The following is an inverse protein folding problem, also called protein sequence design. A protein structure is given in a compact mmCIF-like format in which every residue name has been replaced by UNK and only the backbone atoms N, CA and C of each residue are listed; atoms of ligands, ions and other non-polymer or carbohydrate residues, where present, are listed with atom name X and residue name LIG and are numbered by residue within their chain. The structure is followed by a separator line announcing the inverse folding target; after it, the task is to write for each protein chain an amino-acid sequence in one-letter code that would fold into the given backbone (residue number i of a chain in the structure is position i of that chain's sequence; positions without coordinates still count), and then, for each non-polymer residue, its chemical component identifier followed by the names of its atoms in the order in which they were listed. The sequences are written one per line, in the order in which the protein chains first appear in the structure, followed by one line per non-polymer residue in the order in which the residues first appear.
data_IF_958764919513
#
_entry.id   IF_958764919513
#
_cell.length_a   1.000
_cell.length_b   1.000
_cell.length_c   1.000
_cell.angle_alpha   90.00
_cell.angle_beta   90.00
_cell.angle_gamma   90.00
#
_symmetry.space_group_name_H-M   'P 1'
#
loop_
_entity.id
_entity.type
_entity.pdbx_description
1 polymer ?
#
# COMPACT_ATOMS: atom_id res chain seq x y z
N UNK A 1 -5.32 4.42 -18.85
CA UNK A 1 -5.85 3.42 -18.15
C UNK A 1 -4.75 2.33 -17.72
N UNK A 2 -4.91 1.95 -16.77
CA UNK A 2 -4.12 0.93 -16.12
C UNK A 2 -4.08 -0.49 -16.57
N UNK A 3 -3.54 -1.60 -16.98
CA UNK A 3 -3.70 -2.78 -17.06
C UNK A 3 -2.82 -3.21 -16.11
N UNK A 4 -2.85 -4.82 -15.92
CA UNK A 4 -1.64 -5.18 -14.58
C UNK A 4 -1.57 -6.38 -14.97
N UNK A 5 -1.83 -7.30 -16.23
CA UNK A 5 -1.70 -8.34 -16.48
C UNK A 5 -0.47 -8.80 -16.51
N UNK A 6 0.60 -8.59 -16.88
CA UNK A 6 1.94 -8.45 -16.61
C UNK A 6 3.01 -8.09 -15.66
N UNK A 7 1.87 -7.48 -15.14
CA UNK A 7 2.67 -6.72 -13.46
C UNK A 7 2.64 -7.68 -12.43
N UNK A 8 3.96 -7.66 -11.85
CA UNK A 8 3.67 -8.35 -10.08
C UNK A 8 3.96 -7.54 -9.16
N UNK A 9 3.61 -8.44 -7.78
CA UNK A 9 3.66 -7.78 -6.41
C UNK A 9 4.96 -8.05 -5.96
N UNK A 10 5.77 -7.26 -5.79
CA UNK A 10 7.16 -7.88 -5.41
C UNK A 10 7.77 -7.64 -3.72
N UNK A 11 7.89 -6.36 -3.51
CA UNK A 11 7.21 -6.14 -1.97
C UNK A 11 5.64 -5.57 -1.61
N UNK A 12 6.03 -6.26 -0.35
CA UNK A 12 4.77 -5.57 0.52
C UNK A 12 4.88 -5.43 2.34
N UNK A 13 4.55 -4.47 2.49
CA UNK A 13 4.72 -3.80 4.10
C UNK A 13 3.38 -3.43 4.32
N UNK A 14 2.86 -3.75 5.80
CA UNK A 14 1.60 -3.61 6.10
C UNK A 14 2.17 -3.15 7.41
N UNK A 15 1.04 -1.62 7.98
CA UNK A 15 1.37 -1.24 9.44
C UNK A 15 -0.02 -0.91 9.68
N UNK A 16 -0.05 -0.12 11.08
CA UNK A 16 -1.81 0.31 11.36
C UNK A 16 -1.30 1.66 11.52
N UNK A 17 -1.89 2.31 11.07
CA UNK A 17 -2.11 3.94 11.40
C UNK A 17 -3.31 4.44 12.09
N UNK A 18 -3.43 5.03 13.35
CA UNK A 18 -4.14 5.75 14.11
C UNK A 18 -4.60 7.02 14.04
N UNK A 19 -5.62 7.36 14.41
CA UNK A 19 -5.92 9.09 14.64
C UNK A 19 -5.19 9.69 15.58
N UNK A 20 -4.37 10.18 15.62
CA UNK A 20 -4.54 11.21 16.51
C UNK A 20 -5.45 12.02 17.51
N UNK A 21 -6.17 12.45 17.25
CA UNK A 21 -7.22 13.31 17.64
C UNK A 21 -8.34 12.01 18.85
N UNK A 22 -7.88 10.75 18.20
CA UNK A 22 -8.34 10.13 18.90
C UNK A 22 -8.21 9.20 20.08
N UNK A 23 -6.86 9.32 20.54
CA UNK A 23 -5.28 9.06 20.77
C UNK A 23 -5.21 7.44 20.89
N UNK A 24 -5.29 7.43 19.25
CA UNK A 24 -5.15 5.93 18.69
C UNK A 24 -3.52 6.17 17.96
N UNK A 25 -2.61 5.28 18.10
CA UNK A 25 -1.30 5.50 17.68
C UNK A 25 -1.26 4.30 16.41
N UNK A 26 0.06 4.30 15.63
CA UNK A 26 0.28 3.46 14.77
C UNK A 26 1.34 2.55 15.08
N UNK A 27 1.53 1.33 14.48
CA UNK A 27 2.19 0.42 14.60
C UNK A 27 2.65 0.14 13.50
N UNK A 28 4.05 0.02 13.58
CA UNK A 28 5.11 -0.69 12.50
C UNK A 28 5.58 -1.90 12.40
N UNK A 29 4.73 -2.61 11.21
CA UNK A 29 6.11 -3.61 11.19
C UNK A 29 7.20 -3.99 11.30
N UNK A 30 7.95 -4.83 11.74
CA UNK A 30 9.23 -4.84 11.98
C UNK A 30 10.26 -5.81 10.66
N UNK A 31 8.95 -6.14 9.57
CA UNK A 31 9.81 -6.44 8.33
C UNK A 31 8.63 -6.46 7.44
N UNK A 32 8.80 -6.50 5.94
CA UNK A 32 8.16 -7.15 5.09
C UNK A 32 7.11 -8.23 5.19
N UNK A 33 6.01 -8.27 4.15
CA UNK A 33 5.59 -9.54 4.52
C UNK A 33 6.59 -10.81 3.74
N UNK A 34 6.69 -11.61 4.27
CA UNK A 34 8.37 -12.79 4.33
C UNK A 34 7.77 -13.35 3.14
N UNK A 35 7.04 -13.43 2.32
CA UNK A 35 6.37 -14.58 1.09
C UNK A 35 5.05 -14.38 0.77
N UNK A 36 4.76 -14.23 -0.60
CA UNK A 36 3.56 -13.69 -1.25
C UNK A 36 3.67 -15.20 -2.16
N UNK A 37 2.83 -16.10 -1.55
CA UNK A 37 2.49 -17.36 -2.44
C UNK A 37 1.70 -16.60 -3.77
N UNK A 38 2.00 -17.85 -4.96
CA UNK A 38 1.12 -17.00 -6.17
C UNK A 38 -0.17 -16.87 -5.73
N UNK A 39 -0.98 -17.74 -5.30
CA UNK A 39 -2.20 -17.53 -5.09
C UNK A 39 -2.35 -15.94 -4.54
N UNK A 40 -2.24 -15.88 -3.03
CA UNK A 40 -1.99 -14.62 -2.42
C UNK A 40 -1.76 -13.41 -3.48
N UNK A 41 -0.41 -13.61 -4.39
CA UNK A 41 -0.06 -12.41 -5.00
C UNK A 41 -1.13 -11.99 -5.84
N UNK A 42 -1.46 -12.64 -7.16
CA UNK A 42 -2.94 -12.88 -7.50
C UNK A 42 -4.26 -11.67 -7.11
N UNK A 43 -4.43 -12.56 -5.76
CA UNK A 43 -5.77 -11.83 -5.15
C UNK A 43 -5.35 -10.50 -4.84
N UNK A 44 -4.41 -9.90 -4.36
CA UNK A 44 -3.79 -9.05 -4.08
C UNK A 44 -3.48 -7.45 -4.97
N UNK A 45 -3.11 -8.56 -6.04
CA UNK A 45 -3.00 -7.84 -7.73
C UNK A 45 -4.37 -7.30 -7.39
N UNK A 46 -5.59 -8.40 -7.95
CA UNK A 46 -7.07 -7.59 -8.03
C UNK A 46 -7.15 -6.92 -6.97
N UNK A 47 -6.80 -6.78 -5.78
CA UNK A 47 -7.52 -6.08 -4.71
C UNK A 47 -7.05 -4.52 -4.88
N UNK A 48 -5.59 -4.45 -4.78
CA UNK A 48 -4.96 -3.20 -5.16
C UNK A 48 -5.48 -2.44 -6.37
N UNK A 49 -5.44 -3.28 -7.82
CA UNK A 49 -5.40 -2.64 -8.80
C UNK A 49 -6.76 -2.74 -9.50
N UNK A 50 -7.62 -3.88 -9.34
CA UNK A 50 -8.94 -3.29 -9.92
C UNK A 50 -9.84 -2.10 -9.84
N UNK A 51 -9.85 -1.22 -8.88
CA UNK A 51 -10.75 -0.11 -8.58
C UNK A 51 -9.64 1.13 -9.42
N UNK A 52 -8.60 0.94 -10.28
CA UNK A 52 -7.90 2.04 -11.24
C UNK A 52 -7.91 1.47 -12.39
N UNK A 53 -8.37 0.19 -12.40
CA UNK A 53 -8.76 -0.04 -14.08
C UNK A 53 -9.39 1.03 -14.89
N UNK A 54 -10.30 1.54 -14.77
CA UNK A 54 -11.19 2.73 -15.19
C UNK A 54 -11.19 4.26 -15.19
N UNK A 55 -9.89 3.88 -14.29
CA UNK A 55 -9.73 5.52 -13.47
C UNK A 55 -8.76 6.42 -14.46
N UNK A 56 -8.84 7.74 -14.78
CA UNK A 56 -8.23 8.03 -15.70
C UNK A 56 -8.05 9.63 -14.87
N UNK A 57 -8.22 9.76 -13.76
CA UNK A 57 -7.91 10.97 -13.09
C UNK A 57 -6.34 10.87 -13.03
N UNK A 58 -5.75 11.75 -12.83
CA UNK A 58 -3.99 12.06 -12.57
C UNK A 58 -3.84 12.73 -12.00
N UNK A 59 -3.19 13.18 -11.16
CA UNK A 59 -2.80 14.04 -10.36
C UNK A 59 -1.39 14.23 -10.41
N UNK A 60 -0.12 14.80 -9.99
CA UNK A 60 1.18 15.44 -9.30
C UNK A 60 1.27 15.53 -8.25
N UNK A 61 2.57 15.38 -7.69
CA UNK A 61 3.08 15.27 -6.43
C UNK A 61 3.49 16.94 -6.71
N UNK A 62 3.25 17.92 -5.71
CA UNK A 62 3.70 19.50 -5.92
C UNK A 62 4.18 19.31 -4.21
N UNK A 63 4.93 20.79 -4.33
CA UNK A 63 5.22 21.22 -2.65
C UNK A 63 5.68 22.93 -2.94
N UNK A 64 5.14 23.45 -2.24
CA UNK A 64 4.53 25.19 -2.15
C UNK A 64 6.44 25.88 -2.70
N UNK A 65 7.40 25.37 -2.35
CA UNK A 65 8.71 25.93 -2.51
C UNK A 65 8.70 25.73 -4.14
N UNK A 66 8.03 24.58 -5.09
CA UNK A 66 8.22 24.35 -6.24
C UNK A 66 9.45 23.53 -6.45
N UNK A 67 10.27 22.91 -5.12
CA UNK A 67 10.73 21.99 -5.22
C UNK A 67 10.47 20.68 -4.97
N UNK A 68 10.28 19.55 -5.52
CA UNK A 68 9.55 18.61 -5.39
C UNK A 68 10.28 17.13 -4.23
N UNK A 69 11.43 17.34 -3.93
CA UNK A 69 12.08 16.74 -3.13
C UNK A 69 11.38 16.85 -1.70
N UNK A 70 11.14 18.56 -1.82
CA UNK A 70 10.26 18.52 -0.33
C UNK A 70 8.89 17.95 0.01
N UNK A 71 8.22 17.24 -1.09
CA UNK A 71 6.94 16.28 -0.52
C UNK A 71 7.66 15.14 -0.49
N UNK A 72 7.17 15.07 1.17
CA UNK A 72 7.38 13.37 2.05
C UNK A 72 7.02 12.35 1.18
N UNK A 73 5.67 12.00 0.61
CA UNK A 73 5.46 11.18 -0.36
C UNK A 73 6.28 10.75 -1.42
N UNK A 74 6.72 12.15 -2.35
CA UNK A 74 7.51 11.99 -3.47
C UNK A 74 9.53 11.72 -3.45
N UNK A 75 9.98 12.01 -1.80
CA UNK A 75 11.01 11.36 -1.69
C UNK A 75 11.55 10.65 -0.86
N UNK A 76 10.21 9.93 -0.59
CA UNK A 76 10.10 8.59 0.02
C UNK A 76 10.02 7.24 -1.30
N UNK A 77 9.12 7.84 -1.69
CA UNK A 77 8.59 6.82 -3.13
C UNK A 77 9.96 6.98 -4.79
N UNK A 78 10.41 8.31 -4.13
CA UNK A 78 11.69 8.18 -4.96
C UNK A 78 13.32 7.21 -4.56
N UNK A 79 13.06 7.69 -3.34
CA UNK A 79 14.27 6.06 -2.73
C UNK A 79 13.95 4.98 -2.55
N UNK A 80 12.67 4.49 -2.88
CA UNK A 80 12.32 3.09 -3.09
C UNK A 80 12.81 3.11 -4.59
N UNK A 81 12.32 3.56 -5.23
CA UNK A 81 12.94 3.52 -6.42
C UNK A 81 14.48 3.48 -6.98
N UNK A 82 15.14 4.44 -6.35
CA UNK A 82 16.38 4.45 -6.44
C UNK A 82 16.69 3.04 -5.90
N UNK A 83 16.48 2.61 -4.48
CA UNK A 83 17.16 1.66 -3.65
C UNK A 83 16.11 1.15 -3.57
N UNK A 84 16.04 0.03 -4.24
CA UNK A 84 14.49 -1.06 -3.37
C UNK A 84 14.81 -2.03 -1.89
N UNK A 85 16.18 -1.88 -2.04
CA UNK A 85 16.49 -2.37 -0.39
C UNK A 85 15.99 -1.45 0.78
N UNK A 86 15.88 -0.36 0.29
CA UNK A 86 15.26 0.79 1.45
C UNK A 86 13.89 0.43 1.75
N UNK A 87 13.07 -0.59 0.89
CA UNK A 87 11.21 -0.53 0.63
C UNK A 87 11.22 0.02 2.24
N UNK A 88 11.31 -0.83 2.86
CA UNK A 88 10.72 -1.21 4.49
C UNK A 88 10.79 -0.13 5.21
N UNK A 89 12.26 0.17 4.94
CA UNK A 89 12.33 1.44 5.52
C UNK A 89 11.56 2.92 5.68
N UNK A 90 11.31 3.16 4.23
CA UNK A 90 10.85 4.04 3.56
C UNK A 90 9.10 3.58 3.68
N UNK A 91 8.34 2.40 3.69
CA UNK A 91 7.53 2.27 4.03
C UNK A 91 6.93 2.61 5.57
N UNK A 92 7.62 2.18 6.77
CA UNK A 92 7.61 3.12 8.05
C UNK A 92 7.64 4.52 8.03
N UNK A 93 8.31 5.29 7.19
CA UNK A 93 8.52 6.79 7.00
C UNK A 93 7.00 7.33 6.24
N UNK A 94 6.63 6.27 5.54
CA UNK A 94 5.21 7.08 4.70
C UNK A 94 3.86 6.73 6.24
N UNK A 95 3.87 5.61 6.29
CA UNK A 95 3.03 4.97 7.91
C UNK A 95 2.96 6.44 8.56
N UNK A 96 4.41 6.60 9.33
CA UNK A 96 4.62 7.90 10.10
C UNK A 96 3.82 9.21 9.63
N UNK A 97 4.47 9.65 8.42
CA UNK A 97 3.87 10.69 7.58
C UNK A 97 2.22 10.73 7.82
N UNK A 98 1.65 9.80 7.12
CA UNK A 98 0.08 9.36 7.19
C UNK A 98 -0.72 9.95 8.56
N UNK A 99 0.61 9.34 9.61
CA UNK A 99 -0.25 9.65 11.11
C UNK A 99 -0.15 10.74 11.46
N UNK A 100 1.13 11.37 11.30
CA UNK A 100 1.25 13.03 11.64
C UNK A 100 -0.05 14.07 10.74
N UNK A 101 -0.01 14.07 9.59
CA UNK A 101 -1.24 14.29 8.68
C UNK A 101 -2.51 14.10 9.03
N UNK A 102 -3.05 12.90 9.50
CA UNK A 102 -4.13 12.26 9.83
C UNK A 102 -4.60 13.07 10.98
N UNK A 103 -5.40 14.43 10.61
CA UNK A 103 -5.57 15.67 11.69
C UNK A 103 -7.19 15.76 11.59
N UNK A 104 -8.06 14.81 11.25
CA UNK A 104 -9.55 15.29 10.95
C UNK A 104 -10.16 13.98 12.16
N UNK A 105 -11.51 14.27 12.44
CA UNK A 105 -11.79 13.57 13.24
C UNK A 105 -12.41 12.34 12.70
N UNK A 106 -12.69 12.33 11.80
CA UNK A 106 -13.50 11.51 10.84
C UNK A 106 -12.74 10.20 10.08
N UNK A 107 -11.30 10.51 9.76
CA UNK A 107 -10.24 9.67 9.82
C UNK A 107 -10.20 8.68 10.43
N UNK A 108 -10.61 7.13 10.66
CA UNK A 108 -10.25 6.18 11.25
C UNK A 108 -9.33 5.26 11.04
N UNK A 109 -8.52 4.87 12.51
CA UNK A 109 -7.92 3.39 12.24
C UNK A 109 -7.89 2.98 11.45
N UNK A 110 -6.80 2.33 10.86
CA UNK A 110 -7.02 1.51 9.70
C UNK A 110 -5.26 0.54 9.20
N UNK A 111 -5.66 -0.26 8.47
CA UNK A 111 -4.49 -0.87 7.88
C UNK A 111 -3.67 0.07 6.59
N UNK A 112 -2.36 0.36 6.96
CA UNK A 112 -1.82 1.09 5.55
C UNK A 112 -0.84 0.05 4.91
N UNK A 113 -1.18 -0.32 3.29
CA UNK A 113 -0.62 -1.21 2.91
C UNK A 113 0.04 -0.60 1.73
N UNK A 114 1.46 -0.57 2.14
CA UNK A 114 2.86 0.19 1.25
C UNK A 114 3.41 -1.23 0.10
N UNK A 115 2.93 -1.29 -1.29
CA UNK A 115 3.25 -2.32 -2.18
C UNK A 115 3.85 -1.68 -3.08
N UNK A 116 5.02 -2.34 -3.54
CA UNK A 116 5.80 -2.31 -4.76
C UNK A 116 5.06 -3.36 -6.15
N UNK A 117 4.99 -2.68 -7.02
CA UNK A 117 4.49 -3.27 -8.32
C UNK A 117 5.81 -3.38 -9.51
N UNK A 118 5.89 -4.67 -10.02
CA UNK A 118 6.66 -4.07 -11.49
C UNK A 118 6.00 -4.16 -12.66
N UNK A 119 6.15 -3.75 -13.61
CA UNK A 119 5.51 -4.05 -14.86
C UNK A 119 4.34 -3.43 -15.25
N UNK A 120 3.88 -2.69 -14.51
CA UNK A 120 2.69 -2.28 -14.53
C UNK A 120 2.29 -1.32 -16.01
N UNK A 121 1.12 -1.71 -16.28
CA UNK A 121 1.32 -1.14 -17.50
C UNK A 121 -0.11 0.69 -17.47
N UNK A 122 0.86 1.26 -18.05
CA UNK A 122 -0.08 2.49 -17.88
C UNK A 122 0.08 3.39 -19.61
N UNK A 123 -1.21 3.32 -19.87
CA UNK A 123 -0.99 3.68 -21.50
C UNK A 123 0.14 3.02 -22.43
N UNK A 124 -0.01 1.19 -22.36
CA UNK A 124 0.59 0.83 -23.60
C UNK A 124 2.12 0.82 -23.14
N UNK A 125 2.97 1.72 -22.01
CA UNK A 125 4.27 1.70 -21.28
C UNK A 125 4.09 0.69 -19.87
N UNK A 126 5.22 0.04 -20.23
CA UNK A 126 5.59 -0.93 -18.68
C UNK A 126 5.92 0.17 -17.91
N UNK A 127 6.02 0.32 -16.39
CA UNK A 127 6.38 1.13 -15.15
C UNK A 127 5.84 0.17 -14.00
N UNK A 128 7.11 0.64 -13.24
CA UNK A 128 7.28 0.05 -12.12
C UNK A 128 6.43 1.22 -11.17
N UNK A 129 5.08 0.93 -10.04
CA UNK A 129 4.54 2.00 -9.34
C UNK A 129 4.49 1.37 -7.50
N UNK A 130 4.60 2.17 -6.79
CA UNK A 130 4.39 2.04 -5.23
C UNK A 130 2.59 2.40 -5.61
N UNK A 131 2.09 1.64 -4.71
CA UNK A 131 0.58 1.33 -4.31
C UNK A 131 0.63 1.82 -2.92
N UNK A 132 0.04 2.85 -2.36
CA UNK A 132 -0.37 3.45 -1.00
C UNK A 132 -1.63 2.89 -0.81
N UNK A 133 -2.23 2.35 0.23
CA UNK A 133 -3.77 1.78 0.19
C UNK A 133 -3.60 1.99 1.92
N UNK A 134 -5.02 2.44 2.20
CA UNK A 134 -5.59 2.61 3.67
C UNK A 134 -6.92 2.05 3.83
N UNK A 135 -7.14 0.66 4.57
CA UNK A 135 -8.27 0.15 4.60
C UNK A 135 -8.70 0.85 6.24
N UNK A 136 -9.68 1.07 6.24
CA UNK A 136 -10.63 1.79 7.35
C UNK A 136 -11.82 0.58 7.68
N UNK A 137 -12.02 -0.38 7.66
CA UNK A 137 -12.74 -1.35 7.73
C UNK A 137 -12.21 -2.71 7.67
N UNK A 138 -12.65 -3.75 8.41
CA UNK A 138 -11.99 -5.18 8.21
C UNK A 138 -12.73 -5.73 6.84
N UNK A 139 -12.02 -5.98 5.75
CA UNK A 139 -12.20 -6.22 4.76
C UNK A 139 -12.20 -8.06 4.69
N UNK A 140 -13.86 -8.48 4.46
CA UNK A 140 -14.23 -9.77 4.88
C UNK A 140 -13.41 -10.86 4.34
N UNK A 141 -12.39 -10.63 2.95
CA UNK A 141 -12.04 -11.45 1.90
C UNK A 141 -10.29 -11.73 2.52
N UNK A 142 -10.03 -10.62 3.32
CA UNK A 142 -8.07 -10.07 3.33
C UNK A 142 -8.07 -10.06 4.67
N UNK A 143 -7.87 -11.38 6.12
CA UNK A 143 -7.13 -11.28 7.20
C UNK A 143 -6.24 -10.76 7.22
N UNK A 144 -5.79 -9.56 7.91
CA UNK A 144 -4.35 -8.97 8.17
C UNK A 144 -4.43 -9.45 10.06
N UNK A 145 -3.60 -10.58 10.04
CA UNK A 145 -3.03 -10.83 12.06
C UNK A 145 -1.88 -10.71 12.36
N UNK A 146 -1.22 -10.23 13.59
CA UNK A 146 0.00 -10.22 14.17
C UNK A 146 0.52 -11.39 14.15
N UNK A 147 1.90 -10.84 13.54
CA UNK A 147 2.88 -12.18 13.21
C UNK A 147 4.18 -11.55 14.40
N UNK A 148 5.00 -12.73 14.96
CA UNK A 148 5.95 -12.42 15.86
C UNK A 148 6.88 -10.95 15.28
N UNK A 149 6.89 -10.67 13.83
CA UNK A 149 7.54 -9.13 13.26
C UNK A 149 7.41 -8.56 12.47
N UNK A 150 6.11 -8.56 12.70
CA UNK A 150 4.82 -7.45 11.56
C UNK A 150 3.29 -8.33 11.81
N UNK A 151 2.83 -8.43 10.33
CA UNK A 151 1.66 -9.10 10.35
C UNK A 151 1.97 -10.05 9.08
N UNK A 152 0.64 -11.14 9.48
CA UNK A 152 0.65 -12.08 8.34
C UNK A 152 -0.80 -11.99 7.50
N UNK A 153 -0.97 -11.80 6.49
CA UNK A 153 -2.35 -12.12 5.39
C UNK A 153 -2.22 -13.60 4.99
N UNK A 154 -4.03 -13.70 5.60
CA UNK A 154 -4.51 -15.26 5.12
C UNK A 154 -5.96 -14.46 4.25
N UNK A 155 -6.40 -15.57 4.05
CA UNK A 155 -7.70 -15.09 3.16
C UNK A 155 -8.97 -16.49 3.22
N UNK A 156 -10.21 -15.92 3.65
CA UNK A 156 -11.17 -16.86 3.55
C UNK A 156 -11.95 -16.86 1.98
N UNK A 157 -11.37 -18.02 1.58
CA UNK A 157 -12.48 -18.85 0.90
C UNK A 157 -13.48 -19.23 1.37
N UNK A 158 -14.84 -17.86 1.66
CA UNK A 158 -16.22 -18.51 1.39
C UNK A 158 -15.99 -19.51 -0.06
N UNK A 159 -16.92 -20.91 0.70
CA UNK A 159 -17.21 -21.85 -0.58
C UNK A 159 -18.55 -21.11 -1.29
N UNK A 160 -17.77 -20.53 -2.26
CA UNK A 160 -18.96 -20.26 -3.71
C UNK A 160 -19.48 -21.67 -3.92
N UNK A 161 -20.30 -22.05 -2.82
CA UNK A 161 -21.33 -22.90 -3.74
C UNK A 161 -21.58 -22.60 -5.22
N UNK A 162 -21.07 -23.10 -6.21
CA UNK A 162 -21.29 -23.34 -7.54
C UNK A 162 -22.48 -24.08 -7.44
N UNK A 163 -23.72 -23.70 -7.83
CA UNK A 163 -25.21 -24.79 -7.90
C UNK A 163 -25.49 -23.61 -9.28
#
# INVERSE_FOLDING_TARGET
MISFFEASLTQLSIHRVGNKLQDEFYVLSEAPVPELDETLNKLLMQYFLSPYEKVNERYRLHHSSGDLNLNEVYHFVSDIFDQPENFHQNSEQLAKYLYDVSNHPKIKSGELYIALFENLQLDGELLDAVGIFKSETKETYLKVYPQQSGFGLSYEQEAINIS
#
